data_IF_927335320512
#
_entry.id   IF_927335320512
#
_cell.length_a   1.000
_cell.length_b   1.000
_cell.length_c   1.000
_cell.angle_alpha   90.00
_cell.angle_beta   90.00
_cell.angle_gamma   90.00
#
_symmetry.space_group_name_H-M   'P 1'
#
loop_
_entity.id
_entity.type
_entity.pdbx_description
1 polymer ?
#
# COMPACT_ATOMS: atom_id res chain seq x y z
N UNK A 1 5.29 -2.03 27.46
CA UNK A 1 3.66 -3.15 27.15
C UNK A 1 4.25 -3.03 25.74
N UNK A 2 3.83 -4.66 25.58
CA UNK A 2 3.76 -4.65 24.30
C UNK A 2 2.45 -4.99 23.47
N UNK A 3 2.22 -5.29 22.05
CA UNK A 3 1.20 -5.55 21.52
C UNK A 3 1.32 -6.72 20.86
N UNK A 4 0.68 -7.62 20.30
CA UNK A 4 0.66 -8.88 20.22
C UNK A 4 0.30 -8.14 18.26
N UNK A 5 0.68 -8.64 17.16
CA UNK A 5 0.41 -8.85 15.68
C UNK A 5 0.95 -9.33 15.09
N UNK A 6 0.52 -9.57 13.70
CA UNK A 6 0.85 -10.17 12.79
C UNK A 6 1.86 -9.36 11.80
N UNK A 7 2.84 -9.87 11.60
CA UNK A 7 3.54 -9.14 10.69
C UNK A 7 4.43 -9.50 9.16
N UNK A 8 4.04 -8.53 8.02
CA UNK A 8 4.82 -8.92 6.64
C UNK A 8 5.19 -8.41 6.41
N UNK A 9 6.70 -8.72 5.73
CA UNK A 9 7.38 -7.80 4.89
C UNK A 9 7.46 -8.26 3.68
N UNK A 10 6.87 -7.39 2.45
CA UNK A 10 6.92 -7.15 1.29
C UNK A 10 8.08 -6.79 0.44
N UNK A 11 8.13 -7.56 -0.77
CA UNK A 11 9.24 -6.90 -2.01
C UNK A 11 8.59 -6.92 -2.82
N UNK A 12 7.99 -5.47 -3.50
CA UNK A 12 7.47 -5.14 -4.71
C UNK A 12 8.57 -4.74 -5.74
N UNK A 13 8.21 -5.35 -7.08
CA UNK A 13 9.23 -4.50 -8.27
C UNK A 13 8.40 -4.83 -9.58
N UNK A 14 8.41 -4.18 -10.50
CA UNK A 14 8.07 -3.65 -11.50
C UNK A 14 9.05 -4.69 -12.61
N UNK A 15 8.58 -5.96 -12.26
CA UNK A 15 9.39 -7.46 -13.08
C UNK A 15 8.54 -7.93 -14.67
N UNK A 16 9.32 -8.03 -15.60
CA UNK A 16 8.56 -8.28 -16.99
C UNK A 16 7.89 -7.04 -17.61
N UNK A 17 8.08 -6.19 -16.98
CA UNK A 17 6.86 -4.75 -17.45
C UNK A 17 7.70 -4.24 -18.78
N UNK A 18 6.84 -4.19 -19.65
CA UNK A 18 7.53 -3.51 -21.24
C UNK A 18 7.84 -1.65 -20.54
N UNK A 19 7.12 -1.40 -19.76
CA UNK A 19 7.30 0.28 -19.62
C UNK A 19 8.88 0.46 -18.66
N UNK A 20 9.10 -0.71 -17.84
CA UNK A 20 10.50 -0.48 -17.06
C UNK A 20 11.63 -0.38 -17.99
N UNK A 21 11.49 -1.40 -18.89
CA UNK A 21 12.77 -2.00 -20.03
C UNK A 21 13.23 -0.54 -20.78
N UNK A 22 11.79 0.30 -21.16
CA UNK A 22 12.13 1.21 -22.11
C UNK A 22 12.69 2.55 -21.35
N UNK A 23 11.88 2.54 -20.00
CA UNK A 23 12.10 3.58 -19.25
C UNK A 23 13.64 3.60 -18.84
N UNK A 24 14.18 2.35 -18.51
CA UNK A 24 15.56 2.08 -17.80
C UNK A 24 16.76 2.46 -19.02
N UNK A 25 15.90 1.96 -20.05
CA UNK A 25 16.55 2.54 -22.12
C UNK A 25 16.89 4.14 -21.87
N UNK A 26 15.63 4.56 -21.43
CA UNK A 26 15.30 6.04 -21.78
C UNK A 26 16.45 6.56 -20.51
N UNK A 27 16.50 6.11 -19.80
CA UNK A 27 17.55 6.42 -18.52
C UNK A 27 18.87 6.45 -18.57
N UNK A 28 19.12 5.33 -19.28
CA UNK A 28 20.60 4.68 -19.89
C UNK A 28 20.83 5.95 -21.16
N UNK A 29 20.12 6.42 -21.71
CA UNK A 29 20.59 7.24 -22.90
C UNK A 29 20.48 8.59 -22.00
N UNK A 30 19.92 9.01 -20.97
CA UNK A 30 19.88 10.29 -20.62
C UNK A 30 21.46 10.55 -19.49
N UNK A 31 21.69 9.18 -19.31
CA UNK A 31 22.64 9.56 -18.50
C UNK A 31 23.85 9.39 -19.38
N UNK A 32 24.20 8.44 -20.91
CA UNK A 32 25.08 8.52 -21.53
C UNK A 32 25.44 10.43 -21.81
N UNK A 33 23.96 10.79 -22.56
CA UNK A 33 23.74 12.05 -23.22
C UNK A 33 24.73 13.12 -21.74
N UNK A 34 24.12 12.87 -20.96
CA UNK A 34 24.76 14.20 -19.83
C UNK A 34 26.77 13.94 -19.79
N UNK A 35 26.95 12.59 -19.71
CA UNK A 35 28.41 12.07 -19.79
C UNK A 35 29.20 13.04 -21.06
N UNK A 36 28.53 12.69 -22.07
CA UNK A 36 29.03 13.20 -23.30
C UNK A 36 29.24 14.49 -23.23
N UNK A 37 28.18 15.38 -22.70
CA UNK A 37 28.21 16.89 -22.51
C UNK A 37 29.01 17.07 -21.99
N UNK A 38 29.37 16.46 -20.86
CA UNK A 38 30.53 17.32 -19.85
C UNK A 38 31.89 17.09 -20.23
N UNK A 39 31.81 15.71 -20.57
CA UNK A 39 33.35 15.18 -21.35
C UNK A 39 33.90 16.01 -22.44
N UNK A 40 32.61 16.69 -23.47
CA UNK A 40 32.99 17.76 -24.41
C UNK A 40 33.16 19.18 -23.65
N UNK A 41 32.89 19.50 -22.90
CA UNK A 41 33.13 20.34 -21.74
C UNK A 41 34.86 20.33 -21.15
N UNK A 42 35.25 19.58 -21.15
CA UNK A 42 36.37 18.79 -20.90
C UNK A 42 36.26 18.27 -19.37
N UNK A 43 35.19 18.42 -18.61
CA UNK A 43 35.27 17.54 -17.20
C UNK A 43 35.17 16.19 -17.25
N UNK A 44 36.29 15.85 -16.32
CA UNK A 44 36.14 14.71 -15.88
C UNK A 44 35.05 13.82 -15.47
N UNK A 45 34.07 12.91 -15.59
CA UNK A 45 32.75 12.45 -15.19
C UNK A 45 32.68 10.74 -14.55
N UNK A 46 32.50 10.70 -13.61
CA UNK A 46 32.70 8.98 -13.22
C UNK A 46 31.39 8.41 -14.09
N UNK A 47 31.66 7.38 -14.98
CA UNK A 47 31.09 6.78 -15.35
C UNK A 47 29.84 5.50 -14.58
N UNK A 48 29.04 5.13 -14.38
CA UNK A 48 27.81 4.35 -13.97
C UNK A 48 28.44 2.83 -13.96
N UNK A 49 28.83 2.13 -12.93
CA UNK A 49 29.07 0.97 -13.15
C UNK A 49 28.24 -0.14 -12.93
N UNK A 50 27.56 0.34 -12.33
CA UNK A 50 26.57 -0.74 -12.54
C UNK A 50 24.86 -0.17 -12.67
N UNK A 51 24.05 -0.89 -13.33
CA UNK A 51 22.85 -0.24 -13.23
C UNK A 51 21.59 -1.11 -12.25
N UNK A 52 20.74 -0.61 -11.88
CA UNK A 52 19.79 -1.15 -11.09
C UNK A 52 19.22 -2.04 -12.18
N UNK A 53 18.19 -3.47 -11.82
CA UNK A 53 17.54 -4.40 -12.63
C UNK A 53 15.96 -3.19 -12.67
N UNK A 54 15.88 -2.64 -11.55
CA UNK A 54 14.61 -2.27 -12.32
C UNK A 54 14.61 -0.53 -11.34
N UNK A 55 13.74 0.42 -12.43
CA UNK A 55 13.78 1.48 -11.85
C UNK A 55 13.09 1.87 -10.97
N UNK A 56 12.06 1.03 -10.46
CA UNK A 56 11.14 1.30 -8.72
C UNK A 56 11.04 0.08 -8.69
N UNK A 57 11.55 0.00 -7.21
CA UNK A 57 10.91 -0.75 -6.49
C UNK A 57 10.78 -0.45 -4.87
N UNK A 58 9.67 -1.40 -4.08
CA UNK A 58 9.10 -0.76 -3.10
C UNK A 58 9.10 -2.31 -1.52
N UNK A 59 9.32 -1.68 -0.96
CA UNK A 59 9.30 -2.42 -0.04
C UNK A 59 8.03 -1.72 1.26
N UNK A 60 7.18 -3.15 1.86
CA UNK A 60 5.88 -2.44 2.66
C UNK A 60 6.46 -3.44 3.81
N UNK A 61 6.23 -3.05 5.05
CA UNK A 61 6.42 -3.64 6.35
C UNK A 61 5.20 -3.51 6.94
N UNK A 62 4.07 -4.50 7.11
CA UNK A 62 2.61 -4.47 7.39
C UNK A 62 2.16 -5.00 8.54
N UNK A 63 2.03 -4.52 9.97
CA UNK A 63 1.81 -4.77 11.32
C UNK A 63 0.55 -4.71 11.18
N UNK A 64 -0.19 -6.27 11.32
CA UNK A 64 -1.95 -6.28 11.81
C UNK A 64 -2.34 -6.54 12.71
N UNK A 65 -2.30 -5.67 13.92
CA UNK A 65 -3.35 -5.82 14.92
C UNK A 65 -4.55 -5.91 15.43
N UNK A 66 -5.32 -6.01 16.23
CA UNK A 66 -6.63 -6.54 16.75
C UNK A 66 -7.63 -5.77 15.80
N UNK A 67 -7.30 -4.57 16.10
CA UNK A 67 -8.29 -3.38 15.62
C UNK A 67 -8.08 -2.31 14.86
N UNK A 68 -6.47 -2.38 14.13
CA UNK A 68 -6.03 -1.74 13.57
C UNK A 68 -4.96 -2.24 12.75
N UNK A 69 -4.66 -1.50 11.60
CA UNK A 69 -3.37 -1.69 10.71
C UNK A 69 -2.70 -0.91 10.20
N UNK A 70 -1.04 -0.63 10.21
CA UNK A 70 -0.46 -0.18 9.73
C UNK A 70 0.74 -0.59 8.82
N UNK A 71 0.93 -0.15 7.37
CA UNK A 71 1.46 -0.39 6.22
C UNK A 71 2.65 0.92 6.51
N UNK A 72 4.00 0.23 6.74
CA UNK A 72 4.98 1.21 6.10
C UNK A 72 5.78 0.71 4.96
N UNK A 73 5.73 1.80 3.50
CA UNK A 73 6.00 1.52 2.16
C UNK A 73 6.90 2.47 1.84
N UNK A 74 8.28 2.04 1.63
CA UNK A 74 9.28 2.56 1.21
C UNK A 74 9.67 2.16 -0.38
N UNK A 75 9.56 3.58 -1.36
CA UNK A 75 9.65 3.31 -2.34
C UNK A 75 10.92 3.92 -2.75
N UNK A 76 11.75 2.98 -3.38
CA UNK A 76 13.39 3.42 -4.18
C UNK A 76 12.60 3.71 -5.98
N UNK A 77 13.26 4.93 -5.94
CA UNK A 77 13.31 5.10 -7.88
C UNK A 77 14.96 5.56 -8.06
N UNK A 78 14.99 5.53 -8.97
CA UNK A 78 16.17 5.82 -9.69
C UNK A 78 16.09 7.07 -10.57
N UNK A 79 17.09 8.36 -10.19
CA UNK A 79 17.07 9.49 -11.07
C UNK A 79 18.29 9.51 -11.38
N UNK A 80 18.26 10.62 -12.90
CA UNK A 80 19.42 11.53 -12.69
C UNK A 80 20.10 12.44 -11.98
N UNK A 81 21.00 12.42 -11.56
CA UNK A 81 21.96 13.73 -10.96
C UNK A 81 22.70 14.89 -12.10
N UNK A 82 22.13 15.65 -12.72
CA UNK A 82 22.20 16.34 -13.55
C UNK A 82 23.73 17.31 -13.46
N UNK A 83 24.41 16.95 -12.11
CA UNK A 83 24.95 18.20 -11.50
C UNK A 83 26.66 16.91 -12.25
N UNK A 84 26.41 15.75 -11.80
CA UNK A 84 27.62 14.75 -12.18
C UNK A 84 27.68 13.57 -13.34
N UNK A 85 25.98 13.68 -13.83
CA UNK A 85 25.89 12.41 -14.30
C UNK A 85 25.34 11.03 -14.00
N UNK A 86 25.62 11.14 -12.35
CA UNK A 86 25.37 9.73 -11.41
C UNK A 86 23.97 9.20 -11.12
N UNK A 87 23.87 8.11 -11.14
CA UNK A 87 22.68 7.93 -10.61
C UNK A 87 22.34 8.16 -9.48
N UNK A 88 20.82 8.90 -8.76
CA UNK A 88 20.72 9.11 -7.70
C UNK A 88 19.41 8.07 -7.24
N UNK A 89 19.70 7.22 -5.67
CA UNK A 89 18.39 7.10 -4.97
C UNK A 89 17.53 7.62 -4.74
N UNK A 90 16.19 8.27 -5.16
CA UNK A 90 15.09 9.05 -4.30
C UNK A 90 14.49 7.76 -3.57
N UNK A 91 14.07 8.25 -2.40
CA UNK A 91 13.58 7.23 -1.26
C UNK A 91 12.22 8.25 -0.93
N UNK A 92 11.45 7.70 -0.87
CA UNK A 92 9.78 7.92 -0.46
C UNK A 92 9.79 7.16 0.61
N UNK A 93 9.22 7.31 1.57
CA UNK A 93 9.25 6.56 3.02
C UNK A 93 8.05 7.39 3.70
N UNK A 94 6.35 6.50 3.01
CA UNK A 94 5.33 6.78 3.88
C UNK A 94 4.54 5.51 5.04
N UNK A 95 3.74 5.46 5.89
CA UNK A 95 2.77 4.80 6.88
C UNK A 95 1.61 5.47 7.00
N UNK A 96 1.04 4.38 6.44
CA UNK A 96 -0.56 4.64 6.49
C UNK A 96 -1.74 3.38 7.30
N UNK A 97 -1.96 4.19 8.13
CA UNK A 97 -2.68 3.51 9.70
C UNK A 97 -4.42 3.39 9.64
N UNK A 98 -4.70 2.31 9.18
CA UNK A 98 -6.09 2.26 9.16
C UNK A 98 -6.60 1.73 10.40
N UNK A 99 -7.68 2.16 11.11
CA UNK A 99 -8.01 1.86 12.41
C UNK A 99 -10.09 2.19 12.36
N UNK A 100 -10.53 1.62 13.31
CA UNK A 100 -11.94 1.72 13.65
C UNK A 100 -12.43 3.13 13.55
N UNK A 101 -11.85 4.36 13.63
CA UNK A 101 -11.71 6.12 13.56
C UNK A 101 -11.57 5.95 12.65
N UNK A 102 -11.25 5.29 11.37
CA UNK A 102 -10.29 6.48 10.03
C UNK A 102 -9.47 6.17 9.70
N UNK A 103 -8.56 6.52 8.58
CA UNK A 103 -6.96 6.45 8.32
C UNK A 103 -6.11 7.78 8.61
N UNK A 104 -5.06 7.60 8.95
CA UNK A 104 -3.65 8.00 9.38
C UNK A 104 -3.02 7.97 8.08
N UNK A 105 -2.60 9.18 6.90
CA UNK A 105 -1.54 8.81 6.25
C UNK A 105 -0.29 9.82 6.67
N UNK A 106 1.09 9.22 6.70
CA UNK A 106 2.28 9.81 7.51
C UNK A 106 3.05 9.95 6.39
N UNK A 107 3.81 10.68 6.26
CA UNK A 107 5.35 11.62 5.50
C UNK A 107 6.05 11.30 6.36
N UNK A 108 6.94 10.27 6.70
CA UNK A 108 8.16 9.95 7.49
C UNK A 108 8.81 10.78 6.88
N UNK A 109 9.25 10.87 5.88
CA UNK A 109 10.26 11.92 5.59
C UNK A 109 10.64 14.04 6.12
N UNK A 110 8.73 14.36 4.85
CA UNK A 110 8.37 15.62 5.53
C UNK A 110 8.06 15.97 6.98
N UNK A 111 8.15 14.58 8.20
CA UNK A 111 6.91 14.50 9.01
C UNK A 111 5.83 15.00 9.53
N UNK A 112 4.95 14.76 8.37
CA UNK A 112 3.64 14.95 8.73
C UNK A 112 2.69 13.98 8.74
N UNK A 113 1.15 14.27 9.58
CA UNK A 113 0.47 13.11 9.33
C UNK A 113 -0.67 13.96 8.86
N UNK A 114 -1.56 13.07 8.49
CA UNK A 114 -3.14 13.44 7.64
C UNK A 114 -3.87 12.60 8.24
N UNK A 115 -5.27 13.00 8.53
CA UNK A 115 -6.42 11.97 9.19
C UNK A 115 -6.56 11.96 10.38
N UNK A 116 -7.12 10.43 10.55
CA UNK A 116 -7.52 10.25 12.14
C UNK A 116 -6.12 9.43 12.13
N UNK A 117 -5.06 10.63 13.35
CA UNK A 117 -4.61 9.79 13.69
C UNK A 117 -4.26 9.71 15.53
N UNK A 118 -5.20 8.48 15.57
CA UNK A 118 -5.03 9.16 17.49
C UNK A 118 -4.01 8.81 17.91
N UNK A 119 -3.57 8.97 19.10
CA UNK A 119 -2.52 9.72 20.34
C UNK A 119 -1.61 8.43 20.37
N UNK A 120 -2.39 7.14 21.06
CA UNK A 120 -1.98 6.16 20.96
C UNK A 120 -2.20 5.13 20.00
N UNK A 121 -2.55 5.23 18.75
CA UNK A 121 -2.74 4.36 17.83
C UNK A 121 -3.90 3.39 17.79
N UNK A 122 -4.33 3.69 18.85
CA UNK A 122 -5.40 2.90 19.22
C UNK A 122 -6.75 4.19 18.40
N UNK A 123 -7.99 2.82 17.98
CA UNK A 123 -9.32 3.61 17.38
C UNK A 123 -10.04 4.18 18.88
N UNK A 124 -9.93 5.44 19.47
CA UNK A 124 -11.26 6.01 20.03
C UNK A 124 -12.61 5.97 19.46
N UNK A 125 -13.24 4.71 19.98
CA UNK A 125 -14.67 4.81 19.31
C UNK A 125 -15.17 5.88 18.95
N UNK A 126 -15.41 6.44 18.03
CA UNK A 126 -15.95 8.02 18.38
C UNK A 126 -17.33 7.56 18.90
N UNK A 127 -17.03 8.32 20.26
CA UNK A 127 -18.69 8.39 20.81
C UNK A 127 -20.05 8.68 20.37
N UNK A 128 -20.12 8.81 19.28
CA UNK A 128 -21.38 9.39 18.65
C UNK A 128 -21.71 8.16 16.97
N UNK A 129 -21.99 6.80 17.53
CA UNK A 129 -22.48 6.22 16.71
C UNK A 129 -23.46 6.55 16.07
N UNK A 130 -24.23 7.41 16.46
CA UNK A 130 -25.52 7.64 15.90
C UNK A 130 -25.61 8.87 14.06
N UNK A 131 -24.65 9.02 13.82
CA UNK A 131 -24.22 9.42 12.33
C UNK A 131 -23.92 8.31 11.57
N UNK A 132 -24.56 7.18 11.16
CA UNK A 132 -24.44 6.11 10.52
C UNK A 132 -25.11 6.73 9.42
N UNK A 133 -24.61 7.77 8.55
CA UNK A 133 -24.79 7.88 7.23
C UNK A 133 -24.13 6.40 6.80
N UNK A 134 -24.99 5.61 6.08
CA UNK A 134 -25.05 4.64 4.96
C UNK A 134 -23.80 4.35 4.61
N UNK A 135 -22.81 3.58 5.35
CA UNK A 135 -21.67 3.07 4.83
C UNK A 135 -21.34 2.01 3.19
N UNK A 136 -21.27 3.33 2.19
CA UNK A 136 -20.84 2.80 0.98
C UNK A 136 -20.21 1.08 0.90
N UNK A 137 -21.00 0.36 0.99
CA UNK A 137 -20.45 -1.06 1.09
C UNK A 137 -21.17 -1.80 2.17
N UNK A 138 -22.14 -1.20 2.80
CA UNK A 138 -22.91 -2.53 3.40
C UNK A 138 -24.03 -2.79 2.85
N UNK A 139 -24.60 -3.85 3.15
CA UNK A 139 -25.79 -4.52 2.32
C UNK A 139 -26.98 -4.07 2.10
N UNK A 140 -27.13 -3.84 3.26
CA UNK A 140 -28.41 -2.84 3.85
C UNK A 140 -28.28 -1.34 3.06
N UNK A 141 -27.29 -0.76 2.79
CA UNK A 141 -27.02 0.94 2.50
C UNK A 141 -26.96 0.54 0.97
N UNK A 142 -26.57 -0.16 0.17
CA UNK A 142 -27.07 -0.92 -1.06
C UNK A 142 -28.79 -0.84 -1.28
N UNK A 143 -29.29 -2.16 -0.45
CA UNK A 143 -30.69 -2.75 -0.74
C UNK A 143 -31.52 -0.86 -0.79
N UNK A 144 -31.49 -0.15 0.50
CA UNK A 144 -31.79 1.34 0.56
C UNK A 144 -31.74 1.96 -0.55
N UNK A 145 -30.58 2.09 -1.59
CA UNK A 145 -30.37 2.52 -2.74
C UNK A 145 -30.94 2.19 -3.47
N UNK A 146 -30.92 0.78 -4.16
CA UNK A 146 -31.44 0.24 -4.78
C UNK A 146 -33.24 0.55 -5.22
N UNK A 147 -33.78 0.86 -4.16
CA UNK A 147 -35.43 1.61 -3.98
C UNK A 147 -35.43 2.62 -4.90
N UNK A 148 -34.02 3.32 -5.20
CA UNK A 148 -34.54 4.67 -6.30
C UNK A 148 -34.68 3.90 -7.60
N UNK A 149 -35.38 3.92 -8.41
CA UNK A 149 -35.35 3.64 -9.74
C UNK A 149 -34.09 3.98 -10.80
N UNK A 150 -33.77 5.19 -10.16
CA UNK A 150 -32.52 5.93 -10.69
C UNK A 150 -31.00 5.54 -10.45
N UNK A 151 -31.60 4.94 -9.02
CA UNK A 151 -29.41 4.62 -8.84
C UNK A 151 -30.08 2.71 -8.94
N UNK A 152 -30.81 2.35 -9.27
CA UNK A 152 -30.77 0.82 -9.19
C UNK A 152 -29.94 -0.12 -10.57
N UNK A 153 -29.64 0.55 -11.47
CA UNK A 153 -28.84 0.22 -12.49
C UNK A 153 -27.43 0.84 -11.92
N UNK A 154 -26.96 1.58 -10.96
CA UNK A 154 -25.83 2.16 -10.58
C UNK A 154 -25.28 0.80 -9.52
N UNK A 155 -26.20 0.40 -8.63
CA UNK A 155 -26.62 -0.20 -7.54
C UNK A 155 -26.40 -1.84 -8.23
N UNK A 156 -26.71 -2.14 -8.94
CA UNK A 156 -26.70 -3.65 -9.72
C UNK A 156 -25.41 -3.48 -10.21
N UNK A 157 -24.37 -2.52 -10.55
CA UNK A 157 -23.32 -2.75 -11.13
C UNK A 157 -22.37 -2.43 -9.88
N UNK A 158 -22.03 -1.75 -9.38
CA UNK A 158 -21.24 -1.66 -7.75
C UNK A 158 -21.60 -3.20 -7.05
N UNK A 159 -22.42 -3.72 -6.96
CA UNK A 159 -22.75 -4.97 -6.04
C UNK A 159 -22.08 -6.47 -7.40
N UNK A 160 -22.49 -5.92 -8.79
CA UNK A 160 -21.84 -6.85 -9.89
C UNK A 160 -19.95 -6.84 -9.86
N UNK A 161 -19.48 -5.34 -9.64
CA UNK A 161 -18.12 -5.18 -8.90
C UNK A 161 -17.22 -5.84 -7.64
N UNK A 162 -18.54 -5.50 -6.71
CA UNK A 162 -18.23 -5.88 -5.32
C UNK A 162 -18.39 -7.68 -5.52
N UNK A 163 -19.18 -8.20 -6.03
CA UNK A 163 -19.13 -9.76 -6.28
C UNK A 163 -18.45 -10.22 -7.17
N UNK A 164 -17.57 -9.29 -8.10
CA UNK A 164 -16.48 -9.90 -8.69
C UNK A 164 -15.41 -9.54 -7.93
N UNK A 165 -15.18 -8.62 -7.44
CA UNK A 165 -13.83 -8.37 -6.75
C UNK A 165 -13.44 -9.04 -5.46
N UNK A 166 -14.17 -10.10 -4.76
CA UNK A 166 -14.60 -10.61 -4.10
C UNK A 166 -14.10 -12.55 -4.22
N UNK A 167 -14.10 -12.67 -5.73
CA UNK A 167 -13.86 -13.91 -6.42
C UNK A 167 -13.24 -14.64 -5.64
N UNK A 168 -12.51 -15.50 -5.02
CA UNK A 168 -11.76 -16.56 -4.95
C UNK A 168 -11.70 -17.69 -5.89
N UNK A 169 -10.18 -17.68 -6.61
CA UNK A 169 -10.16 -18.39 -7.27
C UNK A 169 -10.25 -20.02 -6.68
N UNK A 170 -9.94 -20.53 -5.42
CA UNK A 170 -10.58 -21.71 -5.59
C UNK A 170 -8.74 -22.11 -5.00
N UNK A 171 -7.59 -21.60 -5.91
CA UNK A 171 -6.33 -22.01 -5.89
C UNK A 171 -5.53 -21.51 -4.37
N UNK A 172 -5.01 -22.55 -3.72
CA UNK A 172 -3.96 -22.60 -3.02
C UNK A 172 -2.24 -22.43 -3.43
N UNK A 173 -1.62 -21.54 -2.57
CA UNK A 173 -0.27 -21.46 -2.92
C UNK A 173 0.07 -21.39 -1.10
N UNK A 174 1.58 -21.84 -1.19
CA UNK A 174 2.75 -21.64 -0.17
C UNK A 174 3.08 -20.73 -0.46
N UNK A 175 3.51 -19.88 0.59
CA UNK A 175 4.88 -18.54 0.41
C UNK A 175 5.46 -18.57 1.82
N UNK A 176 6.55 -19.06 1.88
CA UNK A 176 7.50 -18.52 3.52
C UNK A 176 7.07 -20.05 4.14
N UNK A 177 5.94 -21.00 3.95
CA UNK A 177 5.68 -22.55 4.57
C UNK A 177 4.33 -22.06 4.67
N UNK A 178 3.38 -20.39 4.60
CA UNK A 178 2.24 -20.07 4.70
C UNK A 178 1.39 -20.64 3.68
N UNK A 179 0.31 -21.53 3.92
CA UNK A 179 -0.58 -21.52 3.16
C UNK A 179 -1.43 -20.31 2.51
N UNK A 180 -1.80 -20.11 1.56
CA UNK A 180 -2.71 -18.75 1.08
C UNK A 180 -3.73 -19.05 -0.20
N UNK A 181 -4.71 -18.18 -0.09
CA UNK A 181 -5.84 -18.59 -0.91
C UNK A 181 -5.79 -17.51 -2.32
N UNK A 182 -5.58 -18.01 -3.35
CA UNK A 182 -5.69 -16.93 -4.68
C UNK A 182 -6.97 -16.23 -4.46
N UNK A 183 -7.23 -14.83 -4.41
CA UNK A 183 -8.36 -14.04 -4.90
C UNK A 183 -7.96 -12.92 -6.10
N UNK A 184 -8.91 -13.36 -6.84
CA UNK A 184 -8.92 -12.43 -8.07
C UNK A 184 -9.01 -10.98 -7.88
N UNK A 185 -8.23 -9.96 -8.42
CA UNK A 185 -8.61 -8.35 -8.08
C UNK A 185 -8.51 -7.84 -8.98
N UNK A 186 -9.76 -7.99 -10.17
CA UNK A 186 -10.17 -7.22 -11.25
C UNK A 186 -10.22 -5.60 -10.84
N UNK A 187 -10.62 -4.79 -9.98
CA UNK A 187 -11.05 -3.70 -9.55
C UNK A 187 -9.53 -3.07 -8.84
N UNK A 188 -8.33 -3.97 -8.74
CA UNK A 188 -7.20 -3.07 -8.41
C UNK A 188 -6.32 -2.71 -9.14
N UNK A 189 -6.17 -1.22 -9.42
CA UNK A 189 -5.45 -0.31 -9.95
C UNK A 189 -4.38 -1.74 -11.57
N UNK A 190 -4.91 -2.37 -12.67
CA UNK A 190 -3.82 -2.99 -13.71
C UNK A 190 -4.59 -4.07 -13.19
N UNK A 191 -5.92 -4.41 -12.53
CA UNK A 191 -6.46 -5.92 -11.91
C UNK A 191 -5.39 -7.03 -11.45
N UNK A 192 -5.59 -8.28 -11.74
CA UNK A 192 -3.80 -8.96 -10.86
C UNK A 192 -4.85 -10.15 -9.66
N UNK A 193 -4.07 -10.34 -9.26
CA UNK A 193 -4.16 -11.99 -8.39
C UNK A 193 -3.61 -11.28 -6.92
N UNK A 194 -4.01 -11.88 -5.85
CA UNK A 194 -3.30 -11.75 -4.71
C UNK A 194 -3.55 -12.97 -3.91
N UNK A 195 -2.41 -12.95 -2.68
CA UNK A 195 -2.54 -14.17 -2.50
C UNK A 195 -2.62 -14.00 -0.60
N UNK A 196 -3.42 -14.36 -0.24
CA UNK A 196 -3.59 -14.01 1.10
C UNK A 196 -4.23 -15.09 2.62
N UNK A 197 -3.69 -15.65 3.20
CA UNK A 197 -3.46 -16.38 4.20
C UNK A 197 -4.18 -16.10 5.18
N UNK A 198 -5.23 -16.53 5.40
CA UNK A 198 -6.58 -17.24 6.50
C UNK A 198 -6.04 -17.35 7.58
N UNK A 199 -4.54 -17.71 8.21
CA UNK A 199 -3.68 -17.53 9.31
C UNK A 199 -3.25 -16.19 9.72
N UNK A 200 -3.59 -15.54 11.02
CA UNK A 200 -3.06 -14.18 11.18
C UNK A 200 -4.11 -13.22 11.27
N UNK A 201 -5.14 -13.07 10.55
CA UNK A 201 -5.85 -12.31 10.72
C UNK A 201 -6.59 -11.78 11.82
N UNK A 202 -6.24 -10.33 12.14
CA UNK A 202 -6.80 -9.51 13.07
C UNK A 202 -7.66 -8.50 13.04
N UNK A 203 -7.45 -8.30 11.23
CA UNK A 203 -8.22 -7.07 10.85
C UNK A 203 -9.77 -7.55 10.76
N UNK A 204 -10.43 -6.47 10.98
CA UNK A 204 -12.41 -6.83 11.31
C UNK A 204 -12.18 -6.16 9.80
N UNK A 205 -13.12 -6.91 9.06
CA UNK A 205 -13.79 -6.95 7.78
C UNK A 205 -14.27 -5.22 7.62
N UNK A 206 -14.65 -4.59 8.67
CA UNK A 206 -15.23 -3.49 8.47
C UNK A 206 -14.70 -2.40 8.86
N UNK A 207 -13.51 -2.27 9.04
CA UNK A 207 -12.01 -1.56 9.05
C UNK A 207 -11.59 -1.04 7.98
N UNK A 208 -11.36 -2.09 6.93
CA UNK A 208 -10.98 -1.52 5.50
C UNK A 208 -12.05 -0.83 4.78
N UNK A 209 -13.31 -1.03 4.37
CA UNK A 209 -14.24 -0.56 3.42
C UNK A 209 -14.21 -1.15 1.93
N UNK A 210 -12.48 -1.63 1.71
CA UNK A 210 -12.49 -2.49 0.62
C UNK A 210 -12.46 -3.68 0.75
N UNK A 211 -13.21 -4.91 0.56
CA UNK A 211 -13.89 -6.22 0.61
C UNK A 211 -12.96 -7.07 1.76
N UNK A 212 -13.13 -7.52 2.20
CA UNK A 212 -12.64 -8.28 3.12
C UNK A 212 -11.24 -8.73 2.93
N UNK A 213 -10.27 -7.87 3.63
CA UNK A 213 -8.52 -8.48 3.61
C UNK A 213 -8.85 -10.00 5.14
N UNK A 214 -8.59 -10.74 3.88
CA UNK A 214 -9.26 -12.61 4.50
C UNK A 214 -7.74 -13.04 5.33
N UNK A 215 -6.89 -12.12 5.59
CA UNK A 215 -6.06 -12.59 6.29
C UNK A 215 -4.66 -11.55 5.93
N UNK A 216 -3.42 -12.12 5.98
CA UNK A 216 -2.30 -11.42 5.66
C UNK A 216 -1.86 -11.49 3.76
N UNK A 217 -1.58 -10.53 2.98
CA UNK A 217 -1.08 -10.84 1.84
C UNK A 217 0.24 -11.21 1.81
N UNK A 218 0.45 -11.89 1.51
CA UNK A 218 1.46 -12.93 1.12
C UNK A 218 2.42 -12.40 -0.31
N UNK A 219 1.61 -12.70 -0.83
CA UNK A 219 1.76 -12.40 -2.79
C UNK A 219 0.60 -11.33 -3.60
N UNK A 220 1.23 -10.58 -4.44
CA UNK A 220 0.70 -10.13 -5.29
C UNK A 220 0.80 -10.08 -6.56
N UNK A 221 0.57 -10.04 -8.01
CA UNK A 221 0.91 -10.22 -9.38
C UNK A 221 0.00 -9.36 -9.94
N UNK A 222 0.36 -8.15 -10.22
CA UNK A 222 -1.04 -7.49 -11.63
C UNK A 222 -0.64 -7.69 -12.99
N UNK A 223 -1.12 -7.30 -13.38
CA UNK A 223 -1.73 -7.56 -14.82
C UNK A 223 -0.33 -6.46 -16.27
N UNK A 224 -0.35 -5.19 -14.99
CA UNK A 224 1.36 -4.40 -15.22
C UNK A 224 2.32 -4.51 -15.31
N UNK A 225 2.40 -5.83 -14.86
CA UNK A 225 4.02 -6.54 -14.16
C UNK A 225 4.51 -6.37 -13.04
N UNK A 226 3.86 -5.18 -12.16
CA UNK A 226 3.94 -5.66 -10.99
C UNK A 226 3.24 -5.65 -10.03
N UNK A 227 4.75 -6.80 -8.98
CA UNK A 227 4.63 -7.82 -8.63
C UNK A 227 5.13 -7.27 -7.26
N UNK A 228 4.21 -8.02 -6.12
CA UNK A 228 4.85 -7.80 -4.48
C UNK A 228 4.95 -9.40 -3.88
N UNK A 229 6.04 -9.65 -3.51
CA UNK A 229 6.37 -10.61 -2.86
C UNK A 229 6.71 -10.96 -1.08
N UNK A 230 6.29 -11.78 -0.14
CA UNK A 230 6.70 -11.28 0.87
C UNK A 230 8.18 -12.29 1.67
N UNK A 231 9.10 -11.58 1.75
CA UNK A 231 10.02 -11.98 1.86
C UNK A 231 10.17 -12.56 3.47
N UNK A 232 9.04 -11.94 4.57
CA UNK A 232 9.19 -12.41 6.23
C UNK A 232 7.31 -12.11 6.28
N UNK A 233 7.31 -13.45 7.16
CA UNK A 233 6.01 -13.30 7.73
C UNK A 233 5.85 -13.71 9.17
N UNK A 234 5.27 -12.94 10.06
CA UNK A 234 5.55 -13.45 11.60
C UNK A 234 3.80 -13.65 11.68
N UNK A 235 3.44 -14.48 12.74
CA UNK A 235 2.07 -14.49 13.31
C UNK A 235 2.80 -14.64 14.91
N UNK A 236 1.76 -14.29 15.41
CA UNK A 236 2.10 -13.82 16.96
C UNK A 236 3.68 -13.06 17.54
N UNK A 237 3.75 -11.95 16.75
CA UNK A 237 4.94 -11.33 16.93
C UNK A 237 4.28 -10.08 18.01
N UNK A 238 5.46 -10.24 18.83
CA UNK A 238 5.20 -9.03 20.09
C UNK A 238 6.07 -7.53 19.66
N UNK A 239 5.66 -6.13 19.67
CA UNK A 239 6.01 -5.32 19.19
C UNK A 239 5.63 -3.93 19.90
N UNK A 240 6.28 -3.10 20.29
CA UNK A 240 6.01 -1.94 20.92
C UNK A 240 4.94 -0.87 20.19
N UNK A 241 4.00 -0.95 21.14
CA UNK A 241 2.56 0.12 20.51
C UNK A 241 2.90 1.25 19.50
N UNK A 242 4.03 1.59 19.94
CA UNK A 242 4.91 3.18 19.07
C UNK A 242 4.68 2.40 17.50
N UNK A 243 4.91 1.52 17.05
CA UNK A 243 4.55 0.96 15.73
C UNK A 243 3.64 1.86 15.01
N UNK A 244 2.40 1.61 15.66
CA UNK A 244 1.19 2.15 14.84
C UNK A 244 0.88 3.66 15.72
N UNK A 245 1.94 4.66 16.13
CA UNK A 245 1.65 6.22 15.72
C UNK A 245 3.17 6.53 16.08
N UNK A 246 3.54 6.36 14.44
CA UNK A 246 5.06 6.44 13.64
C UNK A 246 4.99 8.42 14.49
N UNK A 247 3.63 9.25 14.14
CA UNK A 247 3.80 10.78 14.26
C UNK A 247 3.56 10.70 15.64
N UNK A 248 4.17 10.31 16.87
CA UNK A 248 4.11 10.66 18.23
C UNK A 248 5.58 10.83 18.54
N UNK A 249 6.32 10.66 17.40
CA UNK A 249 8.12 11.22 17.48
C UNK A 249 7.91 12.59 17.36
N UNK A 250 9.63 13.08 18.19
CA UNK A 250 9.62 14.28 18.09
C UNK A 250 9.57 14.97 16.55
N UNK A 251 9.09 16.12 16.48
CA UNK A 251 9.43 17.01 15.22
C UNK A 251 7.87 16.51 14.06
N UNK A 252 7.04 15.56 14.15
CA UNK A 252 5.99 15.54 13.95
C UNK A 252 5.01 16.34 13.54
N UNK A 253 4.44 16.91 12.36
CA UNK A 253 2.84 18.17 12.56
C UNK A 253 1.65 17.01 12.02
N UNK A 254 0.80 17.22 12.93
CA UNK A 254 -0.40 16.05 12.73
C UNK A 254 -1.48 17.62 12.33
N UNK A 255 -2.59 17.09 11.29
CA UNK A 255 -3.19 17.57 10.75
C UNK A 255 -4.42 16.96 10.93
N UNK A 256 -5.77 17.45 11.33
CA UNK A 256 -6.55 16.73 11.26
C UNK A 256 -7.30 16.70 9.89
N UNK A 257 -7.71 16.04 9.30
CA UNK A 257 -8.49 15.96 7.78
C UNK A 257 -9.77 16.63 8.56
N UNK A 258 -9.79 18.17 8.21
CA UNK A 258 -11.19 18.85 8.47
C UNK A 258 -12.61 18.00 7.61
N UNK A 259 -13.03 17.34 8.32
CA UNK A 259 -14.40 17.37 7.37
C UNK A 259 -14.95 18.53 6.68
N UNK A 260 -15.22 18.32 5.78
CA UNK A 260 -15.43 18.76 4.14
C UNK A 260 -16.63 19.10 4.82
N UNK A 261 -17.61 20.14 5.68
CA UNK A 261 -18.72 20.49 5.73
C UNK A 261 -19.78 20.33 4.07
N UNK A 262 -20.13 19.27 3.87
CA UNK A 262 -21.58 20.09 2.79
C UNK A 262 -22.45 20.41 3.84
#
# INVERSE_FOLDING_TARGET
KSVRVHHVSLQGYLEGNPSNKTRLSQLKEAVNACVSRYQNAGRTVRLQGQWPDYLVGSREDIYYGENRRIRYTTVIAYVLNPADCSLMENISRTADLVSGGGTCNVDLASKTAKGYCPTDGHASSPANTNRRGPAFGDDEGLKQLARDPRMAAAVASIQKTIASSNATSGQKRSVLGLECEVWDQPAAPGGGSACYTKKGSFVPSRVTGQGAEVGMLLDFDSKYGFKMKAVSAKLDNNVSPAVFAPYNMPGFTVSARMATEK
#
